data_IF_930503739058
#
_entry.id   IF_930503739058
#
_cell.length_a   1.000
_cell.length_b   1.000
_cell.length_c   1.000
_cell.angle_alpha   90.00
_cell.angle_beta   90.00
_cell.angle_gamma   90.00
#
_symmetry.space_group_name_H-M   'P 1'
#
loop_
_entity.id
_entity.type
_entity.pdbx_description
1 polymer ?
#
# COMPACT_ATOMS: atom_id res chain seq x y z
N UNK A 1 -79.34 9.95 32.74
CA UNK A 1 -78.44 11.05 32.98
C UNK A 1 -77.13 10.51 33.25
N UNK A 2 -75.74 11.37 33.42
CA UNK A 2 -74.86 10.18 32.98
C UNK A 2 -74.48 9.45 34.44
N UNK A 3 -73.42 8.56 33.90
CA UNK A 3 -72.78 8.11 34.83
C UNK A 3 -71.23 6.69 34.67
N UNK A 4 -70.66 7.05 33.81
CA UNK A 4 -69.41 5.96 33.29
C UNK A 4 -68.69 5.96 33.96
N UNK A 5 -68.55 4.33 34.83
CA UNK A 5 -67.42 3.70 35.29
C UNK A 5 -66.30 3.58 34.61
N UNK A 6 -65.23 4.24 34.90
CA UNK A 6 -63.95 4.43 34.37
C UNK A 6 -63.27 2.66 35.06
N UNK A 7 -63.00 1.73 33.75
CA UNK A 7 -61.54 0.79 33.70
C UNK A 7 -60.28 1.11 33.88
N UNK A 8 -59.89 1.08 35.29
CA UNK A 8 -58.57 1.63 35.75
C UNK A 8 -57.36 0.25 34.58
N UNK A 9 -56.72 0.64 33.79
CA UNK A 9 -55.52 0.60 33.10
C UNK A 9 -54.69 0.59 33.48
N UNK A 10 -53.84 -1.14 34.16
CA UNK A 10 -52.77 -1.49 34.78
C UNK A 10 -51.74 -1.19 33.37
N UNK A 11 -51.24 -0.86 33.36
CA UNK A 11 -49.71 -1.09 32.68
C UNK A 11 -48.66 -1.75 33.18
N UNK A 12 -48.04 -2.67 32.48
CA UNK A 12 -47.29 -3.68 33.68
C UNK A 12 -45.83 -2.69 32.57
N UNK A 13 -45.13 -2.28 32.93
CA UNK A 13 -43.63 -1.67 32.42
C UNK A 13 -42.75 -2.82 32.70
N UNK A 14 -42.66 -3.79 31.54
CA UNK A 14 -41.52 -4.37 31.67
C UNK A 14 -40.08 -3.70 31.36
N UNK A 15 -39.61 -3.24 32.71
CA UNK A 15 -37.73 -3.01 32.60
C UNK A 15 -37.30 -4.17 31.92
N UNK A 16 -37.16 -3.66 30.32
CA UNK A 16 -36.01 -4.58 29.82
C UNK A 16 -34.22 -4.16 30.24
N UNK A 17 -34.07 -4.77 31.44
CA UNK A 17 -32.18 -4.50 31.69
C UNK A 17 -31.59 -5.07 30.22
N UNK A 18 -30.71 -4.22 29.32
CA UNK A 18 -30.08 -4.44 28.37
C UNK A 18 -28.60 -3.98 29.08
N UNK A 19 -28.44 -5.33 29.25
CA UNK A 19 -27.27 -5.17 29.61
C UNK A 19 -25.98 -4.97 28.79
N UNK A 20 -25.42 -3.64 28.42
CA UNK A 20 -24.76 -3.60 26.82
C UNK A 20 -23.33 -3.95 28.06
N UNK A 21 -23.17 -5.44 27.64
CA UNK A 21 -21.98 -5.75 27.89
C UNK A 21 -20.70 -4.53 27.04
N UNK A 22 -20.02 -4.03 27.59
CA UNK A 22 -19.07 -2.92 27.27
C UNK A 22 -17.93 -3.96 26.67
N UNK A 23 -17.76 -4.66 25.53
CA UNK A 23 -16.37 -5.15 25.56
C UNK A 23 -15.55 -3.88 24.53
N UNK A 24 -14.84 -3.92 25.66
CA UNK A 24 -13.49 -3.31 25.65
C UNK A 24 -12.41 -4.20 24.82
N UNK A 25 -12.63 -3.72 23.48
CA UNK A 25 -11.68 -4.77 22.31
C UNK A 25 -10.72 -4.04 22.78
N UNK A 26 -9.82 -4.64 23.58
CA UNK A 26 -8.04 -4.35 23.52
C UNK A 26 -7.58 -4.69 22.49
N UNK A 27 -7.18 -3.96 21.41
CA UNK A 27 -6.44 -4.24 20.08
C UNK A 27 -4.99 -4.69 20.68
N UNK A 28 -5.52 -6.20 20.17
CA UNK A 28 -3.63 -6.43 20.38
C UNK A 28 -2.76 -6.10 20.00
N UNK A 29 -1.73 -5.96 20.41
CA UNK A 29 -0.50 -5.39 20.02
C UNK A 29 0.05 -5.85 18.88
N UNK A 30 0.22 -5.48 17.99
CA UNK A 30 1.37 -6.65 16.54
C UNK A 30 2.16 -6.51 17.79
N UNK A 31 3.04 -7.27 17.37
CA UNK A 31 4.30 -8.64 17.78
C UNK A 31 5.64 -7.44 16.67
N UNK A 32 6.35 -6.95 18.37
CA UNK A 32 7.42 -6.65 17.23
C UNK A 32 8.44 -7.30 16.01
N UNK A 33 7.96 -8.13 16.28
CA UNK A 33 8.40 -8.97 14.57
C UNK A 33 6.92 -9.94 14.59
N UNK A 34 7.01 -9.93 13.33
CA UNK A 34 6.04 -10.69 13.02
C UNK A 34 6.07 -11.62 11.14
N UNK A 35 6.03 -12.89 11.11
CA UNK A 35 6.05 -13.59 9.92
C UNK A 35 5.27 -14.48 9.42
N UNK A 36 5.23 -14.13 7.78
CA UNK A 36 4.36 -14.58 7.32
C UNK A 36 4.89 -15.93 5.98
N UNK A 37 4.92 -17.17 6.02
CA UNK A 37 5.88 -17.78 4.90
C UNK A 37 4.48 -17.78 3.81
N UNK A 38 5.50 -17.93 2.56
CA UNK A 38 3.93 -18.01 1.32
C UNK A 38 5.57 -18.52 0.26
N UNK A 39 5.00 -18.61 -1.28
CA UNK A 39 5.79 -18.94 -2.69
C UNK A 39 4.72 -18.19 -3.56
N UNK A 40 5.72 -17.85 -4.42
CA UNK A 40 4.94 -17.18 -5.47
C UNK A 40 4.16 -18.58 -6.32
N UNK A 41 2.87 -17.52 -6.65
CA UNK A 41 1.58 -18.02 -7.16
C UNK A 41 2.42 -18.01 -8.71
N UNK A 42 3.17 -16.93 -9.31
CA UNK A 42 3.70 -17.36 -10.95
C UNK A 42 4.76 -15.60 -10.57
N UNK A 43 5.21 -15.32 -11.42
CA UNK A 43 6.21 -14.60 -12.36
C UNK A 43 5.42 -13.43 -13.51
N UNK A 44 5.44 -12.35 -12.97
CA UNK A 44 5.06 -11.42 -14.43
C UNK A 44 6.17 -10.97 -14.93
N UNK A 45 6.73 -10.47 -16.05
CA UNK A 45 7.89 -9.61 -16.73
C UNK A 45 7.19 -8.79 -17.51
N UNK A 46 6.98 -7.19 -16.45
CA UNK A 46 6.51 -6.34 -17.39
C UNK A 46 7.38 -5.32 -17.76
N UNK A 47 7.26 -4.97 -19.36
CA UNK A 47 8.19 -4.34 -20.33
C UNK A 47 7.42 -2.85 -20.73
N UNK A 48 7.79 -2.05 -20.24
CA UNK A 48 7.47 -0.57 -20.22
C UNK A 48 8.06 -0.09 -21.46
N UNK A 49 7.60 0.70 -22.53
CA UNK A 49 7.89 1.56 -23.53
C UNK A 49 8.80 2.88 -23.18
N UNK A 50 9.39 3.60 -23.59
CA UNK A 50 9.59 4.60 -23.96
C UNK A 50 8.56 5.91 -23.31
N UNK A 51 9.12 6.58 -22.95
CA UNK A 51 7.88 7.63 -21.78
C UNK A 51 6.80 7.07 -21.27
N UNK A 52 6.60 6.39 -20.37
CA UNK A 52 6.15 5.43 -19.85
C UNK A 52 6.42 5.95 -18.57
N UNK A 53 5.48 6.07 -17.45
CA UNK A 53 5.87 6.71 -16.37
C UNK A 53 5.76 5.43 -15.81
N UNK A 54 6.94 5.19 -14.61
CA UNK A 54 7.05 3.79 -14.19
C UNK A 54 5.49 3.48 -13.02
N UNK A 55 5.41 4.69 -12.23
CA UNK A 55 4.44 4.41 -11.37
C UNK A 55 2.77 4.27 -11.99
N UNK A 56 2.52 4.44 -12.79
CA UNK A 56 1.34 4.39 -13.70
C UNK A 56 1.58 2.94 -13.86
N UNK A 57 2.36 2.56 -14.88
CA UNK A 57 2.59 1.52 -15.76
C UNK A 57 2.54 -0.08 -14.68
N UNK A 58 3.41 0.29 -13.05
CA UNK A 58 3.37 -0.41 -12.58
C UNK A 58 1.87 -0.63 -12.01
N UNK A 59 0.88 0.34 -12.01
CA UNK A 59 -0.50 0.12 -11.18
C UNK A 59 -1.40 -0.48 -12.34
N UNK A 60 -1.19 0.08 -13.76
CA UNK A 60 -1.75 -0.31 -14.90
C UNK A 60 -1.36 -2.22 -14.62
N UNK A 61 -0.39 -2.79 -14.72
CA UNK A 61 -0.19 -3.90 -14.91
C UNK A 61 -0.86 -4.92 -13.82
N UNK A 62 -0.64 -4.06 -12.64
CA UNK A 62 -1.10 -4.95 -11.34
C UNK A 62 -2.40 -4.80 -11.51
N UNK A 63 -3.38 -3.70 -11.68
CA UNK A 63 -4.61 -4.12 -12.19
C UNK A 63 -4.80 -5.08 -13.44
N UNK A 64 -4.37 -5.24 -15.07
CA UNK A 64 -4.45 -5.96 -15.63
C UNK A 64 -4.27 -7.25 -15.62
N UNK A 65 -3.55 -7.84 -14.53
CA UNK A 65 -3.27 -9.00 -14.09
C UNK A 65 -3.42 -9.24 -12.79
N UNK A 66 -4.45 -8.58 -12.42
CA UNK A 66 -5.08 -8.92 -11.21
C UNK A 66 -4.24 -9.52 -10.18
N UNK A 67 -3.16 -8.42 -9.91
CA UNK A 67 -2.44 -8.76 -8.75
C UNK A 67 -3.10 -8.14 -7.40
N UNK A 68 -3.00 -9.10 -6.04
CA UNK A 68 -3.95 -8.45 -4.97
C UNK A 68 -2.12 -8.22 -4.87
N UNK A 69 -1.84 -9.15 -4.18
CA UNK A 69 -0.72 -9.44 -3.61
C UNK A 69 0.71 -9.64 -4.16
N UNK A 70 1.55 -8.76 -3.89
CA UNK A 70 2.94 -9.10 -5.01
C UNK A 70 4.75 -8.32 -4.45
N UNK A 71 5.66 -9.08 -4.73
CA UNK A 71 7.09 -8.68 -4.71
C UNK A 71 7.75 -8.14 -5.58
N UNK A 72 8.08 -6.86 -5.68
CA UNK A 72 8.81 -6.74 -7.00
C UNK A 72 9.90 -7.10 -6.42
N UNK A 73 10.63 -8.39 -7.40
CA UNK A 73 11.92 -8.62 -7.60
C UNK A 73 13.03 -8.19 -8.05
N UNK A 74 12.93 -7.63 -9.43
CA UNK A 74 14.19 -6.82 -9.52
C UNK A 74 13.30 -5.67 -10.63
N UNK A 75 14.32 -4.21 -11.05
CA UNK A 75 13.67 -3.78 -12.28
C UNK A 75 14.82 -3.13 -12.46
N UNK A 76 15.04 -2.48 -13.57
CA UNK A 76 16.02 -1.95 -14.68
C UNK A 76 15.46 -0.93 -15.70
N UNK A 77 16.53 -0.44 -16.27
CA UNK A 77 16.14 0.44 -16.87
C UNK A 77 17.11 1.68 -17.55
N UNK A 78 16.51 2.96 -17.97
CA UNK A 78 17.26 4.09 -17.85
C UNK A 78 15.90 5.36 -17.80
N UNK A 79 16.25 6.69 -17.40
CA UNK A 79 15.12 8.00 -17.06
C UNK A 79 15.43 8.90 -17.70
N UNK A 80 14.45 9.72 -18.49
CA UNK A 80 14.42 11.22 -18.82
C UNK A 80 14.32 12.12 -17.78
N UNK A 81 13.09 11.28 -16.56
CA UNK A 81 12.95 12.44 -15.73
C UNK A 81 12.35 11.39 -14.41
N UNK A 82 12.56 11.75 -13.07
CA UNK A 82 12.74 11.31 -11.80
C UNK A 82 12.11 12.28 -11.10
N UNK A 83 10.93 11.29 -9.94
CA UNK A 83 10.56 11.89 -9.13
C UNK A 83 10.45 10.91 -7.90
N UNK A 84 10.84 10.79 -6.24
CA UNK A 84 10.54 10.35 -5.66
C UNK A 84 10.59 11.08 -4.18
N UNK A 85 10.25 10.75 -2.98
CA UNK A 85 10.36 11.21 -1.87
C UNK A 85 11.29 10.05 -0.78
N UNK A 86 11.94 10.75 0.31
CA UNK A 86 12.69 10.56 1.05
C UNK A 86 12.31 10.88 2.48
N UNK A 87 12.14 10.14 3.51
CA UNK A 87 12.52 10.62 5.04
C UNK A 87 13.04 11.25 5.34
N UNK A 88 13.14 12.89 5.69
CA UNK A 88 14.07 13.92 5.96
C UNK A 88 14.25 13.94 7.85
N UNK A 89 13.55 13.46 8.47
CA UNK A 89 13.37 13.23 10.27
C UNK A 89 13.33 12.03 11.34
N UNK A 90 12.92 12.12 11.61
CA UNK A 90 13.18 10.67 12.93
C UNK A 90 11.89 10.89 13.47
N UNK A 91 10.76 12.16 13.41
CA UNK A 91 9.66 11.83 13.78
C UNK A 91 8.32 10.96 13.18
N UNK A 92 7.30 10.61 13.99
CA UNK A 92 6.10 10.03 13.40
C UNK A 92 5.36 11.18 13.36
N UNK A 93 4.59 11.21 12.39
CA UNK A 93 5.30 10.55 11.35
C UNK A 93 6.20 11.91 11.09
N UNK A 94 7.20 10.85 10.08
CA UNK A 94 7.80 11.64 8.92
C UNK A 94 8.00 12.85 8.57
N UNK A 95 8.79 13.83 8.19
CA UNK A 95 8.96 14.70 7.42
C UNK A 95 9.51 14.01 6.36
N UNK A 96 8.92 14.62 5.14
CA UNK A 96 9.20 14.20 4.00
C UNK A 96 9.84 14.95 2.78
N UNK A 97 10.49 14.41 1.38
CA UNK A 97 11.56 15.56 0.86
C UNK A 97 11.18 14.77 -0.49
N UNK A 98 10.61 15.66 -1.62
CA UNK A 98 10.61 15.15 -2.83
C UNK A 98 10.98 15.68 -4.12
N UNK A 99 12.53 14.86 -4.09
CA UNK A 99 14.05 15.38 -4.94
C UNK A 99 12.58 15.15 -6.51
N UNK A 100 13.40 15.65 -7.33
CA UNK A 100 12.37 15.99 -8.93
C UNK A 100 13.37 16.20 -9.70
N UNK A 101 13.82 15.56 -11.01
CA UNK A 101 14.54 16.18 -11.58
C UNK A 101 14.18 16.17 -12.86
N UNK A 102 14.50 16.24 -14.32
CA UNK A 102 14.45 16.41 -15.57
C UNK A 102 16.07 16.50 -16.23
N UNK A 103 16.25 15.04 -15.80
CA UNK A 103 17.54 14.30 -16.06
C UNK A 103 17.89 12.98 -16.31
N UNK A 104 18.97 12.41 -17.31
CA UNK A 104 19.14 11.00 -17.75
C UNK A 104 19.48 10.65 -16.58
N UNK A 105 19.38 9.54 -16.21
CA UNK A 105 19.64 8.11 -15.18
C UNK A 105 19.13 6.69 -15.56
N UNK A 106 20.39 5.87 -14.99
CA UNK A 106 20.47 4.79 -15.30
C UNK A 106 18.93 4.28 -14.19
N UNK A 107 18.20 3.39 -13.78
CA UNK A 107 17.25 3.01 -13.46
C UNK A 107 18.13 1.35 -12.74
N UNK A 108 18.65 1.20 -11.77
CA UNK A 108 20.03 0.28 -11.58
C UNK A 108 18.93 -0.70 -10.75
N UNK A 109 17.77 -0.80 -9.20
CA UNK A 109 17.00 -0.99 -9.22
C UNK A 109 15.60 -0.83 -8.42
N UNK A 110 14.32 -1.52 -8.55
CA UNK A 110 13.21 -1.09 -8.44
C UNK A 110 13.09 -2.19 -7.65
N UNK A 111 12.23 -1.87 -6.36
CA UNK A 111 12.21 -3.07 -5.69
C UNK A 111 10.86 -2.65 -4.60
N UNK A 112 10.18 -3.52 -3.80
CA UNK A 112 8.85 -2.97 -3.05
C UNK A 112 8.14 -4.48 -3.19
N UNK A 113 6.73 -3.72 -2.82
CA UNK A 113 5.70 -4.66 -2.33
C UNK A 113 4.19 -3.65 -3.55
N UNK A 114 3.22 -4.84 -3.08
CA UNK A 114 2.34 -4.81 -3.72
C UNK A 114 1.35 -5.52 -2.58
N UNK A 115 0.24 -4.76 -1.98
CA UNK A 115 -0.12 -4.88 -0.65
C UNK A 115 -1.77 -4.15 -1.41
N UNK A 116 -2.64 -5.71 -1.44
CA UNK A 116 -4.11 -5.73 -2.04
C UNK A 116 -4.51 -4.55 -3.43
N UNK A 117 -3.39 -4.66 -4.32
CA UNK A 117 -3.55 -4.07 -4.98
C UNK A 117 -2.51 -2.32 -5.39
N UNK A 118 -2.24 -2.40 -4.45
CA UNK A 118 -1.46 -1.02 -4.03
C UNK A 118 -0.01 -1.06 -4.00
N UNK A 119 0.90 -0.31 -5.10
CA UNK A 119 2.20 -0.53 -5.40
C UNK A 119 3.10 0.23 -4.54
N UNK A 120 3.69 -0.28 -3.72
CA UNK A 120 4.58 0.59 -2.97
C UNK A 120 6.32 0.24 -3.12
N UNK A 121 6.41 1.02 -3.95
CA UNK A 121 7.85 0.68 -5.04
C UNK A 121 9.42 1.39 -4.09
N UNK A 122 10.49 1.17 -3.90
CA UNK A 122 11.39 1.92 -4.17
C UNK A 122 12.35 2.01 -5.71
N UNK A 123 13.08 2.87 -5.55
CA UNK A 123 13.86 2.82 -7.02
C UNK A 123 15.18 3.37 -6.26
N UNK A 124 16.28 2.92 -6.97
CA UNK A 124 17.59 3.59 -7.07
C UNK A 124 18.19 3.87 -8.69
N UNK A 125 18.60 5.48 -8.56
CA UNK A 125 19.30 6.05 -9.81
C UNK A 125 20.57 6.07 -9.69
N UNK A 126 21.51 5.95 -11.07
CA UNK A 126 22.52 6.63 -11.26
C UNK A 126 23.00 7.08 -12.34
N UNK A 127 24.12 7.77 -12.02
CA UNK A 127 25.15 8.30 -12.86
C UNK A 127 26.30 8.13 -12.66
N UNK A 128 26.79 8.40 -13.30
CA UNK A 128 28.88 8.52 -13.21
C UNK A 128 29.21 9.43 -11.76
N UNK A 129 28.42 10.40 -11.24
CA UNK A 129 28.58 10.79 -10.21
C UNK A 129 27.72 10.77 -8.40
N UNK A 130 26.87 9.88 -9.01
CA UNK A 130 25.66 10.11 -8.04
C UNK A 130 25.07 8.80 -7.75
N UNK A 131 24.53 7.91 -7.03
CA UNK A 131 23.67 7.34 -6.22
C UNK A 131 22.32 7.56 -5.63
N UNK A 132 21.30 8.03 -5.93
CA UNK A 132 19.56 8.40 -5.63
C UNK A 132 18.82 7.18 -5.62
N UNK A 133 17.87 7.87 -4.74
CA UNK A 133 17.00 6.35 -4.47
C UNK A 133 15.62 7.00 -3.15
N UNK A 134 14.56 6.13 -3.63
CA UNK A 134 13.54 6.67 -2.44
C UNK A 134 12.44 6.04 -2.92
N UNK A 135 11.56 6.59 -2.22
CA UNK A 135 9.78 5.78 -2.58
C UNK A 135 9.91 6.58 -3.73
N UNK A 136 9.14 5.69 -4.56
CA UNK A 136 8.74 6.25 -6.07
C UNK A 136 7.19 7.12 -6.68
N UNK A 137 7.88 7.99 -6.85
CA UNK A 137 6.44 8.90 -7.02
C UNK A 137 6.06 9.20 -8.68
N UNK A 138 4.98 9.86 -8.64
CA UNK A 138 4.56 10.02 -10.27
C UNK A 138 5.88 10.83 -11.13
N UNK A 139 5.52 10.61 -11.99
CA UNK A 139 6.76 11.43 -12.78
C UNK A 139 8.16 11.10 -13.52
N UNK A 140 8.60 9.60 -12.91
CA UNK A 140 9.71 8.54 -13.24
C UNK A 140 9.32 7.84 -14.76
N UNK A 141 9.98 8.77 -15.62
CA UNK A 141 9.87 8.33 -17.37
C UNK A 141 11.02 7.41 -17.80
N UNK A 142 10.14 5.90 -18.46
CA UNK A 142 11.52 5.83 -19.35
C UNK A 142 12.14 6.27 -20.48
N UNK A 143 13.18 6.58 -20.29
CA UNK A 143 14.28 7.10 -21.64
C UNK A 143 14.14 5.56 -22.55
N UNK A 144 14.62 4.77 -22.45
CA UNK A 144 14.66 3.77 -23.14
C UNK A 144 13.35 2.50 -23.24
N UNK A 145 13.81 1.76 -21.85
CA UNK A 145 12.55 0.64 -21.18
C UNK A 145 12.53 0.74 -19.96
N UNK A 146 11.67 0.26 -19.39
CA UNK A 146 11.76 -0.58 -17.85
C UNK A 146 11.39 -2.12 -17.99
N UNK A 147 12.13 -2.96 -17.38
CA UNK A 147 12.00 -4.21 -17.28
C UNK A 147 11.58 -3.98 -15.67
N UNK A 148 10.22 -4.58 -15.48
CA UNK A 148 9.83 -4.84 -13.88
C UNK A 148 9.25 -6.48 -13.68
N UNK A 149 10.39 -7.23 -12.75
CA UNK A 149 9.53 -8.51 -12.49
C UNK A 149 8.71 -8.78 -11.28
N UNK A 150 7.83 -9.07 -11.27
CA UNK A 150 7.24 -9.75 -9.93
C UNK A 150 6.63 -10.99 -9.59
N UNK A 151 6.95 -11.28 -8.27
CA UNK A 151 6.74 -11.86 -8.41
C UNK A 151 5.20 -12.33 -7.27
N UNK A 152 4.35 -13.10 -8.09
CA UNK A 152 2.56 -12.39 -7.38
C UNK A 152 2.19 -13.95 -6.23
N UNK A 153 1.89 -12.97 -5.13
CA UNK A 153 1.95 -13.94 -3.90
C UNK A 153 -0.14 -14.26 -3.78
N UNK A 154 -0.44 -15.09 -3.39
CA UNK A 154 -1.37 -15.85 -2.41
C UNK A 154 -2.61 -14.47 -2.30
N UNK A 155 -3.41 -14.88 -2.92
CA UNK A 155 -4.81 -13.39 -2.70
C UNK A 155 -5.02 -13.43 -1.13
N UNK A 156 -4.87 -14.30 -0.42
CA UNK A 156 -5.62 -14.80 1.17
C UNK A 156 -3.97 -14.31 1.80
N UNK A 157 -2.89 -14.27 1.54
CA UNK A 157 -2.03 -13.78 2.40
C UNK A 157 -1.99 -12.48 2.90
N UNK A 158 -2.38 -12.03 4.42
CA UNK A 158 -2.45 -11.28 5.21
C UNK A 158 -1.24 -10.67 5.54
N UNK A 159 -1.13 -9.71 4.59
CA UNK A 159 0.32 -8.40 4.45
C UNK A 159 -0.12 -6.74 4.16
N UNK A 160 -1.27 -6.59 4.08
CA UNK A 160 -1.84 -5.75 3.91
C UNK A 160 -1.54 -4.23 4.50
N UNK A 161 -1.08 -4.81 5.74
CA UNK A 161 -0.82 -3.56 7.00
C UNK A 161 0.69 -3.24 7.03
N UNK A 162 1.60 -4.33 6.49
CA UNK A 162 2.70 -4.30 6.34
C UNK A 162 3.66 -2.98 6.03
N UNK A 163 3.03 -1.87 4.95
CA UNK A 163 3.66 -0.70 5.03
C UNK A 163 3.02 0.48 5.98
N UNK A 164 2.22 -0.09 6.62
CA UNK A 164 1.50 0.89 7.77
C UNK A 164 2.34 0.95 9.07
N UNK A 165 2.98 2.13 9.64
CA UNK A 165 3.52 2.39 10.82
C UNK A 165 2.66 2.31 12.08
N UNK A 166 1.44 2.47 11.89
CA UNK A 166 0.70 2.38 13.14
C UNK A 166 -0.31 1.04 13.47
N UNK A 167 0.32 -0.53 12.34
CA UNK A 167 0.00 -1.27 12.59
C UNK A 167 0.86 -2.30 13.78
#
# INVERSE_FOLDING_TARGET
MKGIMAMAKYSFIIISFFIISTFCFTQEKVPDIYTVSSQFERIEIIRMRTGTDLLAGLKEAVFKQKIKNGVILSGIGSVTDYHFHVVSDKNLPPAEEFPKASVAKDLIAVQGYIFNGRVHAHITLSDENSVIGGHLEPGTKALTFFIITVGVLPDDLDIENFDNFQY
#
